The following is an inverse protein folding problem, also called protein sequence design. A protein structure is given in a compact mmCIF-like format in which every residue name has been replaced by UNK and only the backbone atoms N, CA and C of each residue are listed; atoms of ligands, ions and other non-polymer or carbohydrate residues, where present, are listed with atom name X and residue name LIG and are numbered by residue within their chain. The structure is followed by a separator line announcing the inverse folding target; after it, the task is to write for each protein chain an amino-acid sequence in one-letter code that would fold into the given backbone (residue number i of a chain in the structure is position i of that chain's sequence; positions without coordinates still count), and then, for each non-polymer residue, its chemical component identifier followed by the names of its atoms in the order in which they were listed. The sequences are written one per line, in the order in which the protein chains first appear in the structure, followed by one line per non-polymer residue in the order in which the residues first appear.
data_IF_617444886191
#
_entry.id   IF_617444886191
#
_cell.length_a   1.000
_cell.length_b   1.000
_cell.length_c   1.000
_cell.angle_alpha   90.00
_cell.angle_beta   90.00
_cell.angle_gamma   90.00
#
_symmetry.space_group_name_H-M   'P 1'
#
loop_
_entity.id
_entity.type
_entity.pdbx_description
1 polymer ?
#
# COMPACT_ATOMS: atom_id res chain seq x y z
N UNK A 1 -3.28 -22.47 -12.75
CA UNK A 1 -2.48 -22.00 -11.47
C UNK A 1 -3.55 -21.77 -10.39
N UNK A 2 -4.63 -22.42 -10.47
CA UNK A 2 -5.83 -22.33 -9.33
C UNK A 2 -5.38 -23.64 -8.13
N UNK A 3 -4.67 -24.91 -8.77
CA UNK A 3 -4.82 -26.11 -7.94
C UNK A 3 -4.43 -25.86 -6.67
N UNK A 4 -2.50 -25.36 -6.90
CA UNK A 4 -1.86 -25.20 -5.99
C UNK A 4 -2.54 -24.63 -4.69
N UNK A 5 -2.67 -23.30 -5.34
CA UNK A 5 -3.43 -22.93 -3.59
C UNK A 5 -4.10 -23.32 -3.11
N UNK A 6 -4.90 -23.71 -3.73
CA UNK A 6 -6.52 -24.86 -2.92
C UNK A 6 -5.64 -26.01 -2.48
N UNK A 7 -4.83 -27.04 -2.60
CA UNK A 7 -4.02 -27.97 -2.18
C UNK A 7 -3.46 -27.65 -0.73
N UNK A 8 -2.90 -26.03 -1.01
CA UNK A 8 -2.50 -25.43 0.47
C UNK A 8 -3.22 -24.93 1.67
N UNK A 9 -4.39 -24.64 1.19
CA UNK A 9 -5.76 -24.13 2.01
C UNK A 9 -6.08 -25.23 2.12
N UNK A 10 -6.52 -26.79 1.80
CA UNK A 10 -7.38 -27.95 2.46
C UNK A 10 -6.00 -28.14 3.42
N UNK A 11 -4.79 -28.32 2.72
CA UNK A 11 -3.90 -28.26 4.29
C UNK A 11 -4.23 -28.17 5.08
N UNK A 12 -3.56 -26.50 5.35
CA UNK A 12 -3.79 -25.42 6.27
C UNK A 12 -5.24 -25.98 6.95
N UNK A 13 -6.05 -26.15 6.58
CA UNK A 13 -7.56 -26.82 7.20
C UNK A 13 -7.20 -28.03 8.05
N UNK A 14 -6.89 -28.98 7.37
CA UNK A 14 -6.77 -30.30 7.78
C UNK A 14 -5.88 -30.67 8.89
N UNK A 15 -4.68 -29.72 9.06
CA UNK A 15 -3.63 -29.11 10.09
C UNK A 15 -4.73 -28.47 11.25
N UNK A 16 -5.23 -27.37 11.31
CA UNK A 16 -5.80 -26.91 11.82
C UNK A 16 -7.43 -28.00 12.76
N UNK A 17 -7.72 -28.93 12.37
CA UNK A 17 -8.78 -29.67 12.41
C UNK A 17 -7.85 -30.45 13.67
N UNK A 18 -6.85 -30.72 13.95
CA UNK A 18 -6.29 -31.73 14.82
C UNK A 18 -5.66 -31.00 15.90
N UNK A 19 -5.74 -29.73 16.23
CA UNK A 19 -5.46 -28.62 17.19
C UNK A 19 -6.53 -29.05 18.31
N UNK A 20 -6.08 -29.12 19.07
CA UNK A 20 -7.45 -29.25 20.46
C UNK A 20 -6.84 -28.68 21.52
N UNK A 21 -5.41 -28.02 21.81
CA UNK A 21 -5.37 -26.78 22.87
C UNK A 21 -4.72 -25.56 22.18
N UNK A 22 -4.86 -24.39 23.11
CA UNK A 22 -4.46 -23.02 22.54
C UNK A 22 -2.96 -22.80 22.34
N UNK A 23 -2.22 -23.60 23.16
CA UNK A 23 -0.82 -23.17 22.98
C UNK A 23 -0.63 -24.17 21.20
N UNK A 24 -1.06 -25.32 21.04
CA UNK A 24 -0.73 -25.66 19.84
C UNK A 24 -0.92 -25.09 18.54
N UNK A 25 -2.08 -24.18 18.79
CA UNK A 25 -2.82 -22.66 17.56
C UNK A 25 -1.69 -22.15 17.70
N UNK A 26 -0.78 -21.28 18.86
CA UNK A 26 0.43 -20.35 18.61
C UNK A 26 0.99 -20.96 17.92
N UNK A 27 1.93 -22.06 18.46
CA UNK A 27 2.74 -22.85 18.09
C UNK A 27 2.40 -22.97 16.68
N UNK A 28 1.22 -23.41 16.47
CA UNK A 28 1.07 -23.54 14.43
C UNK A 28 0.91 -22.28 13.48
N UNK A 29 0.69 -21.42 14.46
CA UNK A 29 0.04 -20.04 13.39
C UNK A 29 2.00 -19.41 13.97
N UNK A 30 2.52 -19.47 15.00
CA UNK A 30 4.03 -18.76 14.76
C UNK A 30 4.87 -19.83 13.82
N UNK A 31 4.60 -21.16 13.39
CA UNK A 31 5.41 -21.55 12.48
C UNK A 31 5.08 -21.09 10.99
N UNK A 32 3.69 -21.20 10.68
CA UNK A 32 3.54 -20.89 9.45
C UNK A 32 3.61 -19.01 8.80
N UNK A 33 4.12 -18.37 10.68
CA UNK A 33 4.18 -16.86 10.09
C UNK A 33 6.06 -16.97 9.74
N UNK A 34 6.91 -17.94 10.62
CA UNK A 34 7.97 -17.60 10.93
C UNK A 34 8.32 -18.45 8.75
N UNK A 35 7.39 -19.64 8.51
CA UNK A 35 7.91 -20.22 7.43
C UNK A 35 7.20 -19.05 5.76
N UNK A 36 6.46 -18.08 5.91
CA UNK A 36 6.25 -17.59 5.28
C UNK A 36 6.53 -16.09 5.60
N UNK A 37 6.77 -15.48 6.03
CA UNK A 37 7.09 -14.65 6.17
C UNK A 37 8.48 -14.13 6.36
N UNK A 38 9.06 -15.14 5.57
CA UNK A 38 11.18 -14.97 5.39
C UNK A 38 11.59 -13.58 4.72
N UNK A 39 12.68 -13.03 4.55
CA UNK A 39 13.05 -12.14 3.90
C UNK A 39 12.86 -11.94 2.42
N UNK A 40 13.23 -13.29 2.06
CA UNK A 40 12.91 -13.62 0.41
C UNK A 40 11.55 -12.98 0.08
N UNK A 41 10.59 -13.10 1.06
CA UNK A 41 9.03 -13.05 1.01
C UNK A 41 8.82 -11.44 0.09
N UNK A 42 9.44 -10.98 1.15
CA UNK A 42 9.15 -9.06 1.45
C UNK A 42 10.08 -8.65 -0.04
N UNK A 43 11.42 -9.17 -0.21
CA UNK A 43 12.26 -8.54 -1.38
C UNK A 43 11.76 -9.10 -2.61
N UNK A 44 10.80 -10.53 -2.73
CA UNK A 44 10.78 -11.06 -4.34
C UNK A 44 9.09 -11.41 -4.72
N UNK A 45 8.64 -11.86 -3.63
CA UNK A 45 6.70 -12.60 -3.38
C UNK A 45 5.88 -11.58 -3.30
N UNK A 46 6.28 -10.84 -1.96
CA UNK A 46 5.13 -9.64 -1.58
C UNK A 46 5.15 -8.57 -2.73
N UNK A 47 6.62 -7.69 -3.37
CA UNK A 47 6.42 -7.06 -4.83
C UNK A 47 5.61 -7.25 -5.59
N UNK A 48 5.83 -8.82 -6.25
CA UNK A 48 5.06 -9.42 -6.78
C UNK A 48 3.45 -9.80 -7.02
N UNK A 49 3.30 -9.68 -5.81
CA UNK A 49 1.72 -10.03 -5.23
C UNK A 49 1.05 -8.23 -5.45
N UNK A 50 1.92 -7.35 -5.09
CA UNK A 50 1.51 -5.99 -5.37
C UNK A 50 1.50 -5.54 -7.06
N UNK A 51 1.68 -6.27 -7.65
CA UNK A 51 1.28 -5.91 -8.93
C UNK A 51 0.25 -6.35 -9.35
N UNK A 52 -0.43 -5.55 -9.32
CA UNK A 52 -2.28 -5.80 -8.89
C UNK A 52 -3.12 -4.53 -9.23
N UNK A 53 -3.73 -4.80 -10.27
CA UNK A 53 -5.36 -4.20 -10.00
C UNK A 53 -6.81 -3.68 -9.42
N UNK A 54 -6.21 -4.58 -8.57
CA UNK A 54 -7.28 -5.21 -7.59
C UNK A 54 -7.27 -4.71 -6.41
N UNK A 55 -8.10 -3.73 -6.44
CA UNK A 55 -7.89 -2.98 -4.50
C UNK A 55 -8.96 -3.82 -3.55
N UNK A 56 -8.99 -4.99 -3.51
CA UNK A 56 -9.59 -6.14 -2.65
C UNK A 56 -8.43 -7.31 -3.28
N UNK A 57 -7.22 -7.12 -3.56
CA UNK A 57 -5.96 -8.01 -2.95
C UNK A 57 -5.59 -8.20 -2.15
N UNK A 58 -5.20 -9.56 -0.99
CA UNK A 58 -4.75 -9.71 0.22
C UNK A 58 -3.52 -8.17 0.44
N UNK A 59 -2.51 -8.37 -0.73
CA UNK A 59 -1.57 -7.60 -1.02
C UNK A 59 -1.68 -6.16 -0.12
N UNK A 60 -2.78 -5.71 -1.15
CA UNK A 60 -2.91 -4.03 -0.90
C UNK A 60 -3.70 -3.98 0.83
N UNK A 61 -4.37 -4.66 0.97
CA UNK A 61 -4.71 -5.18 2.59
C UNK A 61 -3.41 -4.92 3.69
N UNK A 62 -3.12 -5.70 3.52
CA UNK A 62 -1.60 -5.90 3.95
C UNK A 62 -0.70 -4.72 3.61
N UNK A 63 -1.06 -3.79 2.96
CA UNK A 63 0.19 -2.64 2.77
C UNK A 63 -0.92 -1.36 3.79
N UNK A 64 -2.35 -1.53 3.58
CA UNK A 64 -3.08 -0.69 4.48
C UNK A 64 -3.03 -0.78 6.41
N UNK A 65 -2.95 -2.01 6.26
CA UNK A 65 -2.78 -2.56 7.68
C UNK A 65 -1.40 -1.97 8.36
N UNK A 66 -0.24 -2.42 7.05
CA UNK A 66 0.89 -1.65 7.97
C UNK A 66 1.26 -0.32 8.10
N UNK A 67 0.69 0.81 6.99
CA UNK A 67 0.72 1.69 6.95
C UNK A 67 -0.24 2.29 8.55
N UNK A 68 -1.12 1.85 9.29
CA UNK A 68 -2.22 1.94 9.91
C UNK A 68 -1.11 1.74 10.98
N UNK A 69 -0.53 0.43 11.34
CA UNK A 69 0.65 0.00 12.45
C UNK A 69 1.33 1.50 12.53
N UNK A 70 1.74 1.58 11.91
CA UNK A 70 2.99 2.64 11.57
C UNK A 70 2.33 3.82 11.59
N UNK A 71 1.31 4.12 12.12
CA UNK A 71 0.30 5.49 12.49
C UNK A 71 1.02 6.45 11.47
N UNK A 72 1.23 6.12 9.97
CA UNK A 72 1.59 6.65 8.64
C UNK A 72 0.44 7.71 8.41
N UNK A 73 0.75 8.94 8.51
CA UNK A 73 0.09 10.09 7.81
C UNK A 73 -0.32 9.83 6.21
N UNK A 74 -1.40 10.82 5.97
CA UNK A 74 -1.72 10.71 4.29
C UNK A 74 -0.91 11.30 3.73
N UNK A 75 -0.61 11.42 2.40
CA UNK A 75 0.24 12.12 1.25
C UNK A 75 -0.03 13.22 1.78
N UNK A 76 1.12 14.12 2.08
CA UNK A 76 1.05 15.78 2.42
C UNK A 76 0.47 16.31 3.08
N UNK A 77 -0.10 15.35 4.31
CA UNK A 77 -0.66 15.84 4.90
C UNK A 77 -0.14 15.43 6.57
N UNK A 78 -0.46 16.27 7.93
CA UNK A 78 0.25 15.72 9.21
C UNK A 78 -0.92 14.39 10.18
N UNK A 79 -2.21 14.56 9.19
CA UNK A 79 -3.30 13.70 10.00
C UNK A 79 -3.28 12.00 9.37
N UNK A 80 -2.45 11.53 10.94
CA UNK A 80 -2.96 9.53 10.50
C UNK A 80 -3.71 8.94 9.87
N UNK A 81 -3.47 8.13 9.01
CA UNK A 81 -4.74 7.65 8.26
C UNK A 81 -5.66 7.16 8.73
N UNK A 82 -4.96 5.85 9.84
CA UNK A 82 -5.68 5.64 10.94
C UNK A 82 -6.94 6.13 11.47
N UNK A 83 -7.26 7.80 11.67
CA UNK A 83 -8.37 8.24 12.04
C UNK A 83 -9.51 8.65 11.37
N UNK A 84 -9.09 7.97 9.87
CA UNK A 84 -10.46 7.68 9.13
C UNK A 84 -11.01 6.21 8.68
N UNK A 85 -10.39 5.70 9.05
CA UNK A 85 -10.90 4.25 9.40
C UNK A 85 -11.55 3.60 10.82
N UNK A 86 -11.69 4.61 11.61
CA UNK A 86 -12.69 4.92 12.92
C UNK A 86 -14.13 4.75 12.96
N UNK A 87 -14.81 3.40 13.00
CA UNK A 87 -16.13 3.41 12.47
C UNK A 87 -16.76 5.06 13.40
N UNK A 88 -17.79 5.43 12.06
CA UNK A 88 -18.34 6.48 12.88
C UNK A 88 -17.81 8.48 12.51
N UNK A 89 -16.33 7.88 12.12
CA UNK A 89 -15.95 9.13 11.41
C UNK A 89 -16.24 9.93 10.25
N UNK A 90 -17.07 9.41 9.75
CA UNK A 90 -17.73 9.43 8.69
C UNK A 90 -18.48 10.29 8.38
N UNK A 91 -17.96 11.77 8.49
CA UNK A 91 -19.00 12.74 8.01
C UNK A 91 -18.70 13.26 7.11
N UNK A 92 -19.61 13.80 6.18
CA UNK A 92 -20.17 14.11 4.27
C UNK A 92 -18.73 15.52 4.14
N UNK A 93 -17.22 15.38 4.74
CA UNK A 93 -16.62 16.44 4.13
C UNK A 93 -15.54 15.89 5.00
N UNK A 94 -15.31 14.71 5.95
CA UNK A 94 -14.31 13.99 6.08
C UNK A 94 -13.51 12.66 5.65
N UNK A 95 -14.04 12.66 4.55
CA UNK A 95 -13.74 11.69 3.54
C UNK A 95 -12.06 11.33 2.70
N UNK A 96 -11.80 10.27 3.10
CA UNK A 96 -10.69 9.56 2.33
C UNK A 96 -10.75 9.07 1.58
N UNK A 97 -9.96 9.69 0.61
CA UNK A 97 -10.40 10.07 -0.62
C UNK A 97 -9.07 8.71 -1.39
N UNK A 98 -9.55 7.60 -1.89
CA UNK A 98 -8.50 6.59 -2.57
C UNK A 98 -8.44 7.36 -3.74
N UNK A 99 -6.82 7.87 -4.20
CA UNK A 99 -6.58 8.88 -5.00
C UNK A 99 -5.57 8.07 -5.99
N UNK A 100 -5.42 8.30 -7.23
CA UNK A 100 -4.44 8.26 -8.02
C UNK A 100 -3.20 9.20 -8.04
N UNK A 101 -2.08 8.31 -7.79
CA UNK A 101 -0.49 9.18 -8.03
C UNK A 101 -0.28 10.11 -9.16
N UNK A 102 -0.36 8.85 -10.36
CA UNK A 102 -0.46 9.42 -11.07
C UNK A 102 -2.14 9.36 -11.53
N UNK A 103 -2.86 10.34 -11.87
CA UNK A 103 -3.93 10.77 -12.72
C UNK A 103 -4.22 9.87 -13.62
N UNK A 104 -6.04 9.55 -13.50
CA UNK A 104 -6.17 8.51 -14.50
C UNK A 104 -6.00 9.68 -15.73
N UNK A 105 -7.11 10.33 -16.02
CA UNK A 105 -6.78 11.83 -16.71
C UNK A 105 -5.68 11.66 -17.64
N UNK A 106 -4.18 12.33 -16.89
CA UNK A 106 -2.93 12.36 -17.21
C UNK A 106 -2.59 10.96 -17.82
N UNK A 107 -2.96 9.74 -17.30
CA UNK A 107 -2.82 8.39 -17.75
C UNK A 107 -3.12 8.51 -19.65
N UNK A 108 -4.18 8.79 -19.28
CA UNK A 108 -4.89 8.77 -21.03
C UNK A 108 -4.34 9.15 -21.58
N UNK A 109 -3.79 10.70 -21.41
CA UNK A 109 -3.36 11.87 -22.37
C UNK A 109 -2.10 11.44 -22.63
N UNK A 110 -1.31 10.21 -21.91
CA UNK A 110 0.17 9.84 -22.41
C UNK A 110 0.32 8.49 -22.82
N UNK A 111 -1.39 7.79 -23.45
CA UNK A 111 -1.25 6.41 -23.72
C UNK A 111 -2.01 5.54 -23.00
N UNK A 112 -2.00 5.37 -21.88
CA UNK A 112 -2.43 4.27 -20.85
C UNK A 112 -3.45 4.36 -21.34
N UNK A 113 -4.44 3.85 -22.04
CA UNK A 113 -5.74 3.73 -22.17
C UNK A 113 -7.04 2.63 -21.66
N UNK A 114 -6.24 1.85 -20.92
CA UNK A 114 -6.38 0.53 -20.37
C UNK A 114 -6.77 1.17 -18.67
N UNK A 115 -8.03 0.58 -18.71
CA UNK A 115 -8.77 0.61 -16.78
C UNK A 115 -7.37 -0.36 -16.23
N UNK A 116 -6.94 -1.37 -16.79
CA UNK A 116 -5.71 -2.10 -15.71
C UNK A 116 -4.73 -1.76 -15.37
N UNK A 117 -4.31 -0.87 -16.76
CA UNK A 117 -3.21 -0.28 -16.22
C UNK A 117 -3.28 0.94 -15.64
N UNK A 118 -4.23 1.59 -15.61
CA UNK A 118 -3.85 2.96 -15.18
C UNK A 118 -4.47 2.38 -13.39
N UNK A 119 -5.31 1.73 -12.86
CA UNK A 119 -5.59 0.96 -11.36
C UNK A 119 -4.86 0.41 -11.30
N UNK A 120 -3.54 0.34 -11.26
CA UNK A 120 -2.78 -0.61 -10.54
C UNK A 120 -2.60 0.13 -8.98
N UNK A 121 -2.52 -0.57 -8.15
CA UNK A 121 -2.52 -0.77 -6.62
C UNK A 121 -1.30 0.11 -6.37
N UNK A 122 -0.25 -0.23 -6.95
CA UNK A 122 1.00 0.98 -6.62
C UNK A 122 0.71 2.44 -7.10
N UNK A 123 -0.47 2.69 -7.90
CA UNK A 123 -0.98 4.02 -8.42
C UNK A 123 -1.32 4.57 -7.16
N UNK A 124 -2.43 3.58 -6.15
CA UNK A 124 -3.03 4.60 -5.20
C UNK A 124 -2.13 4.80 -4.10
N UNK A 125 -2.72 6.01 -3.45
CA UNK A 125 -2.78 6.64 -2.25
C UNK A 125 -3.84 7.33 -1.49
N UNK A 126 -3.82 6.96 -0.85
CA UNK A 126 -5.23 8.09 0.63
C UNK A 126 -4.41 9.47 0.64
N UNK A 127 -5.39 10.33 0.45
CA UNK A 127 -5.43 11.95 0.32
C UNK A 127 -6.51 12.42 1.19
N UNK A 128 -6.42 13.52 2.23
CA UNK A 128 -7.18 14.11 2.84
C UNK A 128 -8.34 15.12 1.62
N UNK A 129 -9.53 15.37 1.99
CA UNK A 129 -10.29 15.96 1.01
C UNK A 129 -10.01 17.26 0.34
N UNK A 130 -9.21 17.70 1.08
CA UNK A 130 -8.43 19.32 0.06
C UNK A 130 -7.45 19.03 -0.63
N UNK A 131 -6.55 18.39 -0.15
CA UNK A 131 -5.25 17.80 -1.47
C UNK A 131 -5.83 16.97 -2.27
N UNK A 132 -7.11 16.61 -2.27
CA UNK A 132 -7.50 15.68 -3.43
C UNK A 132 -8.02 16.76 -4.79
N UNK A 133 -8.76 17.64 -3.89
CA UNK A 133 -9.44 18.37 -4.36
C UNK A 133 -7.76 19.82 -5.49
N UNK A 134 -6.72 19.60 -4.58
CA UNK A 134 -5.89 20.67 -5.47
C UNK A 134 -5.17 20.11 -6.03
N UNK A 135 -4.58 18.98 -5.77
CA UNK A 135 -4.03 17.75 -6.98
C UNK A 135 -5.18 17.41 -8.26
N UNK A 136 -6.49 17.31 -8.11
CA UNK A 136 -7.29 16.96 -8.85
C UNK A 136 -6.30 15.75 -10.12
N UNK A 137 -6.56 16.66 -11.53
CA UNK A 137 -6.00 15.45 -12.63
C UNK A 137 -4.50 16.37 -13.18
N UNK A 138 -4.20 16.93 -12.35
CA UNK A 138 -2.47 17.66 -12.73
C UNK A 138 -1.75 16.08 -12.57
N UNK A 139 -1.32 16.84 -13.99
CA UNK A 139 0.61 16.18 -13.71
C UNK A 139 1.13 16.17 -12.90
N UNK A 140 1.69 14.47 -12.12
CA UNK A 140 2.61 14.65 -11.61
C UNK A 140 3.72 15.77 -10.89
N UNK A 141 4.39 15.77 -11.96
CA UNK A 141 5.15 17.08 -12.15
C UNK A 141 5.08 18.33 -11.79
N UNK A 142 3.55 18.70 -12.05
CA UNK A 142 2.90 20.25 -11.27
C UNK A 142 2.96 20.57 -9.75
N UNK A 143 1.83 18.96 -9.50
CA UNK A 143 1.85 18.97 -7.94
C UNK A 143 2.76 18.80 -7.18
N UNK A 144 3.84 18.01 -7.60
CA UNK A 144 4.70 17.78 -6.43
C UNK A 144 5.57 18.78 -6.33
N UNK A 145 5.97 19.83 -7.50
CA UNK A 145 6.52 21.12 -6.93
C UNK A 145 5.93 22.00 -6.33
N UNK A 146 4.92 22.14 -6.09
CA UNK A 146 4.09 22.72 -5.16
C UNK A 146 3.69 22.10 -3.97
N UNK A 147 3.68 21.18 -3.82
CA UNK A 147 4.00 20.10 -2.38
C UNK A 147 5.40 20.01 -1.46
N UNK A 148 6.18 19.98 -2.70
CA UNK A 148 7.89 19.98 -2.15
C UNK A 148 8.10 21.67 -1.66
N UNK A 149 7.75 22.56 -2.50
CA UNK A 149 7.71 23.83 -1.35
C UNK A 149 6.85 24.03 -0.65
N UNK A 150 5.71 23.51 -0.40
CA UNK A 150 4.86 23.89 0.94
C UNK A 150 5.70 23.49 2.04
N UNK A 151 5.77 21.92 1.90
CA UNK A 151 6.63 20.64 3.27
C UNK A 151 7.68 21.42 3.43
N UNK A 152 8.93 22.44 2.49
CA UNK A 152 10.29 22.14 2.34
C UNK A 152 10.78 20.56 1.76
N UNK A 153 12.17 20.61 2.19
CA UNK A 153 12.74 19.30 1.52
C UNK A 153 12.87 18.18 2.67
N UNK A 154 12.54 18.33 3.51
CA UNK A 154 13.05 17.12 4.63
C UNK A 154 11.72 16.94 4.81
N UNK A 155 10.46 17.98 4.87
CA UNK A 155 8.78 17.41 5.17
C UNK A 155 8.70 16.54 3.81
N UNK A 156 9.10 16.86 2.92
CA UNK A 156 8.42 16.50 1.30
C UNK A 156 9.23 14.88 1.19
N UNK A 157 10.87 14.59 1.70
CA UNK A 157 11.36 13.70 1.46
C UNK A 157 10.84 12.18 2.79
N UNK A 158 10.17 13.08 3.56
CA UNK A 158 9.31 12.19 4.93
C UNK A 158 8.55 11.82 4.52
N UNK A 159 7.37 12.81 3.86
CA UNK A 159 6.24 12.25 3.32
C UNK A 159 6.56 11.53 2.06
N UNK A 160 7.41 11.56 1.20
CA UNK A 160 7.26 10.14 0.27
C UNK A 160 7.77 8.92 1.28
N UNK A 161 8.84 9.12 1.90
CA UNK A 161 9.57 7.71 2.36
C UNK A 161 8.30 7.08 3.14
N UNK A 162 7.78 7.20 3.78
CA UNK A 162 6.36 7.36 4.69
C UNK A 162 5.18 6.37 3.45
N UNK A 163 4.72 7.03 2.33
CA UNK A 163 3.95 6.65 1.79
C UNK A 163 4.58 5.60 0.57
N UNK A 164 5.80 5.17 0.98
CA UNK A 164 5.89 4.28 0.10
C UNK A 164 6.49 4.78 -1.28
N UNK A 165 6.94 6.17 -1.69
CA UNK A 165 7.31 6.69 -2.84
C UNK A 165 8.73 7.17 -3.27
N UNK A 166 8.96 6.64 -3.98
CA UNK A 166 10.33 7.26 -4.50
C UNK A 166 10.66 9.01 -4.75
N UNK A 167 11.59 9.67 -3.96
CA UNK A 167 11.30 11.21 -4.09
C UNK A 167 11.13 11.73 -5.23
N UNK A 168 11.52 11.12 -6.50
CA UNK A 168 11.61 12.11 -7.77
C UNK A 168 10.63 11.09 -8.71
N UNK A 169 9.90 10.70 -8.05
CA UNK A 169 8.57 9.48 -8.61
C UNK A 169 7.59 10.44 -9.80
N UNK A 170 8.03 11.86 -10.06
CA UNK A 170 7.07 12.57 -10.89
C UNK A 170 7.85 12.81 -12.22
N UNK A 171 9.45 12.54 -11.86
CA UNK A 171 9.97 11.98 -13.41
C UNK A 171 10.24 10.53 -13.37
N UNK A 172 10.02 9.95 -13.02
CA UNK A 172 9.55 8.10 -13.95
C UNK A 172 8.84 8.25 -14.78
N UNK A 173 8.90 7.16 -15.70
CA UNK A 173 8.30 6.82 -16.63
C UNK A 173 7.23 5.95 -15.37
N UNK A 174 5.64 5.65 -16.07
CA UNK A 174 5.03 5.17 -15.20
C UNK A 174 5.27 3.97 -15.00
N UNK A 175 5.70 3.22 -15.86
CA UNK A 175 5.67 1.71 -15.26
C UNK A 175 7.24 1.51 -13.98
N UNK A 176 8.19 2.43 -14.70
CA UNK A 176 9.38 2.23 -13.51
C UNK A 176 8.69 2.80 -11.80
N UNK A 177 8.21 3.62 -11.88
CA UNK A 177 7.39 4.14 -10.74
C UNK A 177 6.89 2.87 -10.10
N UNK A 178 5.59 2.29 -10.66
CA UNK A 178 4.61 1.13 -10.48
C UNK A 178 5.91 0.30 -9.39
N UNK A 179 7.05 -0.10 -10.42
CA UNK A 179 8.00 -1.51 -9.97
C UNK A 179 8.62 -1.10 -8.72
N UNK A 180 8.89 0.27 -8.82
CA UNK A 180 9.76 0.99 -7.46
C UNK A 180 8.94 1.11 -6.45
N UNK A 181 7.99 1.89 -6.66
CA UNK A 181 6.84 1.67 -5.45
C UNK A 181 6.58 0.27 -4.63
N UNK A 182 6.50 -0.70 -5.65
CA UNK A 182 6.06 -1.99 -4.73
C UNK A 182 7.25 -2.48 -4.19
N UNK A 183 8.36 -2.49 -4.59
CA UNK A 183 9.36 -2.34 -3.59
C UNK A 183 9.76 -1.76 -1.96
N UNK A 184 9.11 -0.56 -2.26
CA UNK A 184 9.13 0.55 -1.43
C UNK A 184 7.91 0.32 -0.53
N UNK A 185 6.83 -0.34 -1.17
CA UNK A 185 5.58 -1.02 -0.01
C UNK A 185 5.56 -2.02 0.35
N UNK A 186 6.56 -3.26 -0.22
CA UNK A 186 7.21 -4.17 0.39
C UNK A 186 7.57 -3.87 2.09
N UNK A 187 8.73 -2.87 1.60
CA UNK A 187 9.49 -2.19 2.81
C UNK A 187 8.91 -2.04 3.75
N UNK A 188 7.82 -1.27 3.54
CA UNK A 188 6.55 -0.54 4.41
C UNK A 188 6.24 -1.53 5.53
N UNK A 189 5.38 -3.01 4.78
CA UNK A 189 4.97 -4.07 4.99
C UNK A 189 6.11 -4.57 6.13
N UNK A 190 7.26 -4.95 5.36
CA UNK A 190 8.03 -5.22 6.26
C UNK A 190 8.61 -4.88 7.60
N UNK A 191 8.72 -3.70 7.39
CA UNK A 191 8.89 -2.34 8.85
C UNK A 191 7.99 -2.92 9.54
N UNK A 192 6.50 -3.03 9.15
CA UNK A 192 5.16 -2.94 10.28
C UNK A 192 5.47 -4.27 10.68
N UNK A 193 5.43 -5.70 9.82
CA UNK A 193 5.73 -6.62 10.45
C UNK A 193 6.75 -7.17 11.58
N UNK A 194 7.92 -6.24 11.80
CA UNK A 194 9.16 -6.27 12.36
C UNK A 194 8.47 -5.35 13.70
N UNK A 195 7.62 -3.98 13.19
CA UNK A 195 7.04 -3.86 14.75
C UNK A 195 6.35 -4.26 15.72
N UNK A 196 5.62 -5.38 14.77
CA UNK A 196 4.67 -6.08 15.91
C UNK A 196 5.15 -7.46 16.44
N UNK A 197 6.17 -8.13 16.02
CA UNK A 197 7.05 -9.43 16.21
C UNK A 197 8.20 -8.41 17.85
N UNK A 198 7.89 -7.72 18.18
CA UNK A 198 8.51 -7.05 19.46
C UNK A 198 8.07 -7.14 20.88
#
# INVERSE_FOLDING_TARGET
SSGLGDVYKRQQFADLRDIHHADEFVFYLNSVIANRFTDDYFVYSLPAELNSSSANSPAWYGYIAAVNVLGTPMLFSTAPLSQYFVLGANGDKNSVDKHHIFPKHYLEKIGYDNDRDRNQIANFTYLDYTTNIDISDEAPAEYVSRYREKLGKEGYRLACAQNALPENFEQLPYPEFLKQRRLLMAQIVKKAYNELDK
#
